data_IF_480187522190
#
_entry.id   IF_480187522190
#
_cell.length_a   1.000
_cell.length_b   1.000
_cell.length_c   1.000
_cell.angle_alpha   90.00
_cell.angle_beta   90.00
_cell.angle_gamma   90.00
#
_symmetry.space_group_name_H-M   'P 1'
#
loop_
_entity.id
_entity.type
_entity.pdbx_description
1 polymer ?
#
# COMPACT_ATOMS: atom_id res chain seq x y z
N UNK A 1 -2.30 5.54 16.34
CA UNK A 1 -2.76 4.34 14.94
C UNK A 1 -3.88 4.89 14.41
N UNK A 2 -4.02 6.01 13.07
CA UNK A 2 -5.32 6.48 12.37
C UNK A 2 -5.12 5.87 11.32
N UNK A 3 -6.75 5.27 10.65
CA UNK A 3 -6.45 4.95 9.49
C UNK A 3 -6.75 5.97 8.88
N UNK A 4 -6.76 6.21 7.59
CA UNK A 4 -6.59 7.47 6.52
C UNK A 4 -6.83 6.89 5.15
N UNK A 5 -8.49 7.43 4.95
CA UNK A 5 -8.30 6.05 3.17
C UNK A 5 -7.38 7.83 2.60
N UNK A 6 -7.14 6.52 1.43
CA UNK A 6 -6.05 7.37 0.33
C UNK A 6 -6.56 6.63 -1.02
N UNK A 7 -6.36 7.61 -1.73
CA UNK A 7 -6.69 7.42 -3.25
C UNK A 7 -5.39 7.04 -4.13
N UNK A 8 -5.49 6.29 -4.77
CA UNK A 8 -4.23 5.35 -5.80
C UNK A 8 -4.47 4.96 -7.55
N UNK A 9 -3.79 5.53 -7.75
CA UNK A 9 -3.84 4.77 -9.46
C UNK A 9 -2.66 4.07 -9.90
N UNK A 10 -2.91 3.26 -10.73
CA UNK A 10 -1.53 2.80 -11.78
C UNK A 10 -1.02 3.70 -12.83
N UNK A 11 0.17 4.07 -13.25
CA UNK A 11 0.56 4.90 -14.05
C UNK A 11 0.28 4.94 -15.66
N UNK A 12 -0.61 3.98 -15.53
CA UNK A 12 -1.47 4.24 -16.79
C UNK A 12 -2.98 5.19 -16.64
N UNK A 13 -3.73 5.27 -15.57
CA UNK A 13 -4.43 5.14 -15.19
C UNK A 13 -5.41 4.39 -15.26
N UNK A 14 -5.63 2.98 -16.08
CA UNK A 14 -6.78 2.57 -16.34
C UNK A 14 -6.98 1.97 -15.19
N UNK A 15 -6.19 1.76 -13.95
CA UNK A 15 -6.50 1.45 -12.64
C UNK A 15 -6.21 1.88 -11.78
N UNK A 16 -7.44 2.24 -11.26
CA UNK A 16 -7.73 3.26 -9.80
C UNK A 16 -8.72 2.57 -8.44
N UNK A 17 -8.04 2.75 -7.15
CA UNK A 17 -8.16 2.46 -6.07
C UNK A 17 -8.23 3.18 -4.76
N UNK A 18 -8.73 2.74 -3.87
CA UNK A 18 -9.02 3.42 -2.22
C UNK A 18 -8.24 2.60 -1.41
N UNK A 19 -7.57 2.45 -0.51
CA UNK A 19 -7.09 1.81 0.51
C UNK A 19 -6.70 2.52 1.91
N UNK A 20 -7.27 2.03 2.76
CA UNK A 20 -7.24 2.74 4.21
C UNK A 20 -6.14 1.98 4.63
N UNK A 21 -5.30 3.20 5.36
CA UNK A 21 -3.77 2.85 5.69
C UNK A 21 -3.31 3.85 6.52
N UNK A 22 -2.34 3.22 8.00
CA UNK A 22 -1.85 3.90 8.22
C UNK A 22 -0.21 4.37 7.96
N UNK A 23 -0.13 5.27 7.34
CA UNK A 23 1.21 5.55 6.86
C UNK A 23 2.01 6.21 7.67
N UNK A 24 1.80 7.01 8.70
CA UNK A 24 2.73 7.12 9.87
C UNK A 24 3.22 5.78 10.95
N UNK A 25 2.57 4.07 10.51
CA UNK A 25 3.03 3.31 11.19
C UNK A 25 4.22 2.76 10.52
N UNK A 26 4.62 3.29 9.36
CA UNK A 26 5.76 3.39 8.53
C UNK A 26 5.82 2.48 7.13
N UNK A 27 7.00 2.54 6.12
CA UNK A 27 6.72 1.53 5.18
C UNK A 27 7.64 0.47 5.03
N UNK A 28 7.40 0.11 3.92
CA UNK A 28 8.18 -1.60 3.69
C UNK A 28 9.14 -1.32 2.54
N UNK A 29 10.33 -1.45 2.02
CA UNK A 29 11.65 -1.12 1.52
C UNK A 29 12.02 -2.64 1.90
N UNK A 30 11.80 -4.08 0.66
CA UNK A 30 12.37 -5.23 0.36
C UNK A 30 13.54 -4.65 -0.47
N UNK A 31 14.93 -5.46 -0.08
CA UNK A 31 15.99 -5.84 -0.78
C UNK A 31 16.54 -7.05 -1.89
N UNK A 32 14.95 -7.32 -1.65
CA UNK A 32 15.02 -8.78 -2.80
C UNK A 32 15.41 -8.19 -4.28
N UNK A 33 15.84 -9.17 -4.99
CA UNK A 33 16.27 -8.75 -6.10
C UNK A 33 14.67 -8.12 -7.28
N UNK A 34 13.55 -8.75 -7.10
CA UNK A 34 12.24 -8.25 -7.71
C UNK A 34 11.79 -7.10 -7.53
N UNK A 35 11.85 -6.66 -6.03
CA UNK A 35 11.72 -5.03 -5.44
C UNK A 35 12.57 -4.59 -5.83
N UNK A 36 13.87 -4.40 -5.86
CA UNK A 36 14.67 -3.27 -5.76
C UNK A 36 14.58 -3.06 -7.77
N UNK A 37 14.57 -4.01 -8.92
CA UNK A 37 14.52 -4.14 -9.71
C UNK A 37 13.26 -3.13 -10.37
N UNK A 38 12.02 -3.44 -9.56
CA UNK A 38 10.89 -2.85 -9.81
C UNK A 38 10.62 -1.34 -8.78
N UNK A 39 11.68 -0.51 -8.33
CA UNK A 39 11.51 0.16 -7.37
C UNK A 39 10.08 -0.18 -6.23
N UNK A 40 9.49 -1.33 -6.11
CA UNK A 40 8.89 -1.38 -5.07
C UNK A 40 8.97 -1.18 -3.42
N UNK A 41 8.05 0.12 -3.12
CA UNK A 41 7.58 0.20 -1.65
C UNK A 41 6.56 0.23 -1.30
N UNK A 42 6.28 -0.51 -0.32
CA UNK A 42 4.45 -0.88 0.23
C UNK A 42 4.60 -0.33 1.21
N UNK A 43 3.59 0.32 1.53
CA UNK A 43 2.49 0.47 2.88
C UNK A 43 1.94 -0.64 3.15
N UNK A 44 1.64 -1.30 4.33
CA UNK A 44 1.09 -2.41 4.68
C UNK A 44 -0.13 -2.10 5.18
N UNK A 45 -1.22 -2.54 4.38
CA UNK A 45 -2.59 -1.89 4.67
C UNK A 45 -3.28 -3.56 5.15
N UNK A 46 -4.05 -3.58 6.51
CA UNK A 46 -4.57 -4.06 7.31
C UNK A 46 -5.32 -4.93 6.59
N UNK A 47 -5.27 -6.23 6.47
CA UNK A 47 -6.56 -7.01 5.80
C UNK A 47 -7.69 -6.81 6.75
N UNK A 48 -8.91 -6.21 6.10
CA UNK A 48 -10.14 -5.71 6.24
C UNK A 48 -10.62 -7.23 6.49
N UNK A 49 -10.57 -7.29 8.15
CA UNK A 49 -11.22 -8.74 8.76
C UNK A 49 -12.40 -7.87 9.42
N UNK A 50 -13.27 -7.75 8.47
CA UNK A 50 -15.33 -8.39 8.97
C UNK A 50 -15.36 -9.78 9.21
N UNK A 51 -14.72 -9.78 10.50
CA UNK A 51 -15.54 -11.41 10.94
C UNK A 51 -17.31 -10.77 11.70
N UNK A 52 -18.05 -11.09 10.79
CA UNK A 52 -19.56 -11.36 10.73
C UNK A 52 -19.49 -12.95 11.32
#
# INVERSE_FOLDING_TARGET
MTLTTYSGRCHCGAVQFEAEADLQAGTMRCNCSICAKSRFWAALVPAVTSYL
#
